data_IF_139585280314
#
_entry.id   IF_139585280314
#
_cell.length_a   1.000
_cell.length_b   1.000
_cell.length_c   1.000
_cell.angle_alpha   90.00
_cell.angle_beta   90.00
_cell.angle_gamma   90.00
#
_symmetry.space_group_name_H-M   'P 1'
#
loop_
_entity.id
_entity.type
_entity.pdbx_description
1 polymer ?
#
# COMPACT_ATOMS: atom_id res chain seq x y z
N UNK A 1 16.75 28.46 -5.92
CA UNK A 1 15.81 27.88 -6.67
C UNK A 1 14.96 26.28 -5.93
N UNK A 2 15.50 25.85 -5.04
CA UNK A 2 14.70 24.40 -4.56
C UNK A 2 13.15 24.74 -3.88
N UNK A 3 12.82 26.19 -2.96
CA UNK A 3 12.09 26.51 -2.66
C UNK A 3 10.87 26.74 -3.62
N UNK A 4 11.23 27.33 -4.80
CA UNK A 4 9.80 28.02 -5.68
C UNK A 4 9.52 26.18 -6.20
N UNK A 5 9.93 25.30 -6.19
CA UNK A 5 9.79 24.24 -7.09
C UNK A 5 8.99 23.12 -6.01
N UNK A 6 8.96 23.25 -4.84
CA UNK A 6 8.47 23.07 -2.92
C UNK A 6 7.64 23.48 -2.99
N UNK A 7 7.37 25.03 -3.14
CA UNK A 7 5.72 25.65 -3.22
C UNK A 7 5.13 25.23 -4.51
N UNK A 8 5.57 25.32 -5.36
CA UNK A 8 4.70 25.01 -6.63
C UNK A 8 4.37 23.14 -6.41
N UNK A 9 4.56 22.28 -6.02
CA UNK A 9 4.29 21.09 -5.74
C UNK A 9 3.73 21.02 -4.16
N UNK A 10 3.57 21.59 -3.68
CA UNK A 10 2.56 21.66 -2.33
C UNK A 10 1.11 22.38 -2.45
N UNK A 11 0.76 23.57 -3.18
CA UNK A 11 0.11 24.26 -4.25
C UNK A 11 -0.75 23.14 -4.86
N UNK A 12 0.53 22.51 -5.58
CA UNK A 12 -0.75 21.37 -6.78
C UNK A 12 -1.09 20.40 -6.22
N UNK A 13 -0.74 19.37 -5.22
CA UNK A 13 -1.45 18.66 -3.84
C UNK A 13 -2.63 19.30 -3.48
N UNK A 14 -2.36 20.97 -2.98
CA UNK A 14 -3.64 21.83 -2.35
C UNK A 14 -5.05 21.56 -3.44
N UNK A 15 -4.12 21.72 -4.65
CA UNK A 15 -5.72 22.00 -5.41
C UNK A 15 -6.03 21.16 -6.14
N UNK A 16 -5.04 19.62 -6.31
CA UNK A 16 -5.80 18.22 -6.58
C UNK A 16 -6.45 17.72 -5.13
N UNK A 17 -6.29 17.87 -3.95
CA UNK A 17 -6.87 17.47 -2.73
C UNK A 17 -8.42 18.51 -2.54
N UNK A 18 -8.39 19.58 -3.12
CA UNK A 18 -9.52 20.69 -3.21
C UNK A 18 -10.39 19.77 -4.33
N UNK A 19 -9.91 19.36 -5.73
CA UNK A 19 -10.61 18.83 -6.73
C UNK A 19 -11.29 16.99 -6.24
N UNK A 20 -10.32 16.95 -5.92
CA UNK A 20 -10.78 15.19 -5.39
C UNK A 20 -12.00 15.28 -4.48
N UNK A 21 -12.23 16.56 -3.05
CA UNK A 21 -13.34 16.83 -2.23
C UNK A 21 -14.62 16.95 -2.84
N UNK A 22 -14.71 17.77 -4.00
CA UNK A 22 -15.57 17.64 -4.86
C UNK A 22 -15.95 16.54 -5.18
N UNK A 23 -17.34 15.91 -4.84
CA UNK A 23 -18.02 14.97 -4.80
C UNK A 23 -18.07 14.28 -6.30
N UNK A 24 -17.77 14.90 -7.83
CA UNK A 24 -18.17 14.59 -8.84
C UNK A 24 -17.47 14.00 -9.83
N UNK A 25 -16.17 13.91 -10.07
CA UNK A 25 -15.12 14.16 -10.71
C UNK A 25 -13.90 12.71 -10.48
N UNK A 26 -14.15 12.20 -9.57
CA UNK A 26 -13.41 11.43 -9.06
C UNK A 26 -12.88 10.03 -10.44
N UNK A 27 -13.97 9.65 -11.21
CA UNK A 27 -14.47 8.92 -12.31
C UNK A 27 -13.61 9.53 -13.31
N UNK A 28 -13.84 10.66 -13.64
CA UNK A 28 -13.40 11.69 -14.89
C UNK A 28 -11.81 12.42 -14.55
N UNK A 29 -11.39 12.56 -13.47
CA UNK A 29 -10.29 13.22 -13.36
C UNK A 29 -8.83 12.11 -13.62
N UNK A 30 -8.86 10.67 -12.92
CA UNK A 30 -8.23 9.89 -13.04
C UNK A 30 -8.29 9.25 -14.64
N UNK A 31 -9.17 9.23 -15.80
CA UNK A 31 -9.64 9.46 -17.03
C UNK A 31 -8.51 10.25 -17.67
N UNK A 32 -8.77 11.57 -16.87
CA UNK A 32 -7.90 12.71 -17.58
C UNK A 32 -6.29 12.44 -17.65
N UNK A 33 -5.84 12.34 -17.19
CA UNK A 33 -4.47 11.91 -16.73
C UNK A 33 -3.86 12.40 -15.57
N UNK A 34 -4.91 12.76 -14.15
CA UNK A 34 -4.65 13.23 -13.44
C UNK A 34 -3.77 12.10 -11.91
N UNK A 35 -3.55 11.15 -12.33
CA UNK A 35 -2.75 10.30 -12.07
C UNK A 35 -1.54 10.23 -12.37
N UNK A 36 -0.73 11.51 -13.00
CA UNK A 36 0.40 11.77 -13.16
C UNK A 36 1.00 11.54 -11.80
N UNK A 37 1.84 10.68 -11.32
CA UNK A 37 2.01 10.63 -10.13
C UNK A 37 3.11 11.39 -9.37
N UNK A 38 2.64 12.15 -8.09
CA UNK A 38 3.69 13.51 -7.80
C UNK A 38 4.81 12.37 -7.36
N UNK A 39 5.80 13.25 -8.15
CA UNK A 39 7.56 12.26 -7.67
C UNK A 39 7.86 12.98 -6.56
N UNK A 40 7.16 12.81 -5.68
CA UNK A 40 7.32 12.77 -4.10
C UNK A 40 7.90 11.91 -3.17
N UNK A 41 7.61 10.69 -3.82
CA UNK A 41 8.35 9.82 -2.68
C UNK A 41 9.97 9.87 -2.90
N UNK A 42 10.49 10.26 -3.36
CA UNK A 42 12.55 10.29 -3.76
C UNK A 42 12.91 10.91 -2.87
N UNK A 43 14.01 9.80 -2.68
CA UNK A 43 14.64 10.50 -1.65
C UNK A 43 15.31 11.88 -1.53
N UNK A 44 14.79 12.63 -0.64
CA UNK A 44 15.75 14.05 0.25
C UNK A 44 14.37 14.93 -0.38
N UNK A 45 13.27 14.57 -0.71
CA UNK A 45 11.65 15.54 -0.03
C UNK A 45 11.62 15.54 1.38
N UNK A 46 10.84 17.25 1.64
CA UNK A 46 10.51 16.89 3.35
C UNK A 46 9.50 16.10 3.50
N UNK A 47 9.67 15.54 4.59
CA UNK A 47 8.84 14.79 5.13
C UNK A 47 7.13 15.35 4.62
N UNK A 48 7.34 16.34 5.33
CA UNK A 48 5.59 16.86 5.08
C UNK A 48 5.29 16.66 3.49
N UNK A 49 6.11 17.24 2.84
CA UNK A 49 5.70 16.85 1.36
C UNK A 49 5.24 14.99 0.73
N UNK A 50 5.91 14.54 1.42
CA UNK A 50 6.01 12.86 1.28
C UNK A 50 4.29 12.67 2.09
N UNK A 51 4.54 12.92 3.37
CA UNK A 51 3.23 12.98 4.17
C UNK A 51 1.75 13.05 3.39
N UNK A 52 1.76 14.33 2.79
CA UNK A 52 0.95 14.67 2.01
C UNK A 52 0.82 14.20 0.82
N UNK A 53 1.51 13.72 -0.31
CA UNK A 53 1.68 12.73 -1.35
C UNK A 53 1.02 11.22 -0.84
N UNK A 54 1.26 10.88 -0.01
CA UNK A 54 0.88 9.79 0.47
C UNK A 54 -0.49 9.67 0.83
N UNK A 55 -1.04 10.94 1.70
CA UNK A 55 -2.22 10.90 2.37
C UNK A 55 -3.22 11.10 0.85
N UNK A 56 -2.77 11.81 -0.18
CA UNK A 56 -3.19 12.06 -1.44
C UNK A 56 -3.53 10.51 -2.11
N UNK A 57 -2.61 9.78 -2.37
CA UNK A 57 -2.43 8.87 -2.97
C UNK A 57 -3.65 7.75 -2.54
N UNK A 58 -3.76 7.86 -0.83
CA UNK A 58 -4.18 7.03 -0.22
C UNK A 58 -5.63 7.04 -0.71
N UNK A 59 -6.23 8.62 -1.00
CA UNK A 59 -7.87 8.80 -0.99
C UNK A 59 -7.78 8.36 -2.89
N UNK A 60 -6.76 8.78 -3.53
CA UNK A 60 -7.04 7.91 -4.84
C UNK A 60 -7.07 6.42 -4.99
N UNK A 61 -6.31 5.87 -4.19
CA UNK A 61 -6.44 4.47 -3.75
C UNK A 61 -7.62 3.79 -3.76
N UNK A 62 -8.95 4.51 -2.87
CA UNK A 62 -9.80 4.00 -2.34
C UNK A 62 -10.90 4.09 -3.48
N UNK A 63 -10.48 4.40 -4.79
CA UNK A 63 -11.28 3.94 -6.14
C UNK A 63 -10.94 2.95 -6.82
N UNK A 64 -11.27 1.98 -7.56
CA UNK A 64 -10.93 0.92 -8.57
C UNK A 64 -10.07 1.50 -9.67
N UNK A 65 -10.30 2.31 -10.32
CA UNK A 65 -9.14 2.89 -11.03
C UNK A 65 -7.86 3.53 -11.13
N UNK A 66 -8.55 4.58 -9.57
CA UNK A 66 -7.23 4.88 -8.81
C UNK A 66 -5.83 3.74 -8.42
N UNK A 67 -6.69 3.02 -7.70
CA UNK A 67 -5.70 1.74 -7.39
C UNK A 67 -5.20 1.39 -8.50
N UNK A 68 -5.75 1.24 -9.53
CA UNK A 68 -5.21 0.31 -10.70
C UNK A 68 -3.72 0.97 -11.60
N UNK A 69 -4.27 2.41 -11.29
CA UNK A 69 -3.24 3.43 -12.01
C UNK A 69 -1.74 3.30 -11.10
N UNK A 70 -2.33 3.53 -9.73
CA UNK A 70 -1.20 3.34 -8.65
C UNK A 70 -0.23 2.11 -8.97
N UNK A 71 -0.93 1.15 -9.45
CA UNK A 71 -0.28 -0.53 -9.10
C UNK A 71 0.23 -0.58 -10.54
N UNK A 72 0.02 0.32 -11.24
CA UNK A 72 0.84 -0.10 -13.39
C UNK A 72 2.63 0.60 -12.92
N UNK A 73 2.53 1.51 -11.48
CA UNK A 73 4.06 1.95 -10.96
C UNK A 73 4.91 1.09 -10.22
N UNK A 74 5.88 0.02 -10.50
CA UNK A 74 6.38 -0.83 -9.42
C UNK A 74 7.35 -0.15 -8.26
N UNK A 75 7.65 1.02 -8.97
CA UNK A 75 8.55 2.32 -8.33
C UNK A 75 7.92 2.64 -7.10
N UNK A 76 6.45 3.18 -7.89
CA UNK A 76 5.61 3.89 -6.78
C UNK A 76 5.11 3.06 -5.48
N UNK A 77 4.58 1.95 -5.81
CA UNK A 77 4.17 0.81 -4.93
C UNK A 77 5.97 0.34 -4.10
N UNK A 78 7.19 0.34 -4.20
CA UNK A 78 7.89 0.16 -3.63
C UNK A 78 8.27 1.35 -2.82
N UNK A 79 8.53 2.27 -3.52
CA UNK A 79 8.58 3.36 -2.27
C UNK A 79 7.48 3.87 -1.17
N UNK A 80 6.36 3.29 -1.24
CA UNK A 80 5.34 2.92 -0.85
C UNK A 80 5.65 2.28 0.76
N UNK A 81 6.23 1.27 0.65
CA UNK A 81 6.62 -0.04 1.41
C UNK A 81 7.67 0.77 2.03
N UNK A 82 9.16 1.45 1.54
CA UNK A 82 10.07 2.16 2.10
C UNK A 82 9.57 3.31 3.20
N UNK A 83 8.72 3.55 2.45
CA UNK A 83 8.23 4.97 3.14
C UNK A 83 7.19 4.74 4.54
N UNK A 84 6.83 3.85 4.44
CA UNK A 84 6.00 3.14 6.04
C UNK A 84 7.10 2.74 6.92
N UNK A 85 8.21 1.84 6.50
CA UNK A 85 9.04 1.94 7.51
C UNK A 85 10.14 3.16 7.85
N UNK A 86 10.46 4.04 7.17
CA UNK A 86 11.21 5.41 7.09
C UNK A 86 10.44 6.34 7.86
N UNK A 87 9.35 6.48 7.87
CA UNK A 87 8.57 7.74 8.17
C UNK A 87 8.50 7.62 9.69
N UNK A 88 8.81 8.43 10.59
CA UNK A 88 8.41 9.17 11.72
C UNK A 88 7.30 9.63 11.84
N UNK A 89 6.30 10.07 10.94
CA UNK A 89 5.40 10.51 11.52
C UNK A 89 3.79 9.58 11.49
N UNK A 90 3.53 9.11 12.17
CA UNK A 90 2.32 8.69 12.90
C UNK A 90 0.80 8.81 11.38
N UNK A 91 0.76 9.94 11.23
CA UNK A 91 0.06 10.39 10.26
C UNK A 91 0.09 9.60 8.97
N UNK A 92 1.39 9.74 8.45
CA UNK A 92 1.83 9.31 7.44
C UNK A 92 2.05 7.50 7.05
N UNK A 93 2.42 7.02 8.05
CA UNK A 93 1.91 5.68 8.77
C UNK A 93 0.41 5.29 8.29
N UNK A 94 -0.16 5.88 9.21
CA UNK A 94 -1.58 5.45 8.72
C UNK A 94 -2.56 6.01 7.24
N UNK A 95 -1.59 6.03 6.75
CA UNK A 95 -2.45 6.92 5.21
C UNK A 95 -1.74 5.86 4.19
N UNK A 96 -0.46 5.39 4.82
CA UNK A 96 0.05 4.55 3.62
C UNK A 96 -0.02 3.50 3.80
N UNK A 97 -0.52 3.00 5.22
CA UNK A 97 -1.35 1.20 5.09
C UNK A 97 -2.26 1.48 4.97
N UNK A 98 -3.51 2.55 4.81
CA UNK A 98 -4.60 2.61 4.60
C UNK A 98 -4.52 2.59 2.74
N UNK A 99 -3.57 3.11 2.33
CA UNK A 99 -3.61 2.81 0.50
C UNK A 99 -2.52 1.56 0.75
N UNK A 100 -1.85 0.76 1.35
CA UNK A 100 -1.62 -0.93 0.69
C UNK A 100 -3.00 -1.57 0.57
N UNK A 101 -3.25 -1.16 1.79
CA UNK A 101 -4.74 -1.80 1.99
C UNK A 101 -5.74 -2.16 1.04
N UNK A 102 -6.17 -0.75 0.40
CA UNK A 102 -7.04 -0.59 -0.92
C UNK A 102 -5.90 -1.02 -1.90
N UNK A 103 -5.11 -0.86 -2.21
CA UNK A 103 -4.32 -1.51 -3.49
C UNK A 103 -4.76 -3.09 -2.94
N UNK A 104 -4.53 -3.73 -2.11
CA UNK A 104 -4.78 -4.84 -2.13
C UNK A 104 -6.01 -5.79 -2.49
N UNK A 105 -7.16 -4.68 -1.77
CA UNK A 105 -8.49 -4.64 -2.19
C UNK A 105 -8.83 -4.67 -3.40
N UNK A 106 -8.70 -3.64 -4.27
CA UNK A 106 -8.64 -3.52 -5.66
C UNK A 106 -7.95 -4.61 -6.79
N UNK A 107 -6.79 -4.81 -6.59
CA UNK A 107 -6.15 -5.24 -7.47
C UNK A 107 -5.95 -6.99 -7.12
N UNK A 108 -6.71 -7.79 -5.93
CA UNK A 108 -6.65 -8.92 -5.82
C UNK A 108 -5.73 -9.81 -5.21
N UNK A 109 -5.58 -10.84 -5.13
CA UNK A 109 -4.61 -12.34 -4.38
C UNK A 109 -3.18 -11.94 -5.67
N UNK A 110 -2.85 -11.35 -6.81
CA UNK A 110 -1.90 -10.48 -7.42
C UNK A 110 -1.72 -9.89 -6.90
N UNK A 111 -1.79 -8.71 -6.31
CA UNK A 111 -1.13 -7.90 -5.45
C UNK A 111 -0.89 -8.31 -4.06
N UNK A 112 -1.86 -9.13 -3.69
CA UNK A 112 -1.22 -9.60 -2.25
C UNK A 112 -0.05 -10.59 -2.30
N UNK A 113 0.52 -11.26 -3.70
CA UNK A 113 1.53 -11.83 -3.56
C UNK A 113 2.62 -11.39 -3.71
N UNK A 114 2.54 -9.93 -4.57
CA UNK A 114 3.42 -9.40 -4.81
C UNK A 114 3.87 -8.18 -3.34
N UNK A 115 3.04 -8.16 -2.76
CA UNK A 115 3.18 -7.33 -1.50
C UNK A 115 4.13 -8.17 -0.53
N UNK A 116 3.22 -9.76 -0.87
CA UNK A 116 4.02 -10.46 0.14
C UNK A 116 5.63 -10.79 -0.04
N UNK A 117 5.90 -10.22 -1.10
CA UNK A 117 7.32 -10.69 -1.85
C UNK A 117 8.25 -9.89 -1.10
N UNK A 118 7.63 -8.30 -0.97
CA UNK A 118 8.68 -7.38 -0.34
C UNK A 118 8.94 -7.67 0.98
N UNK A 119 10.24 -8.37 1.36
CA UNK A 119 10.77 -8.43 2.74
C UNK A 119 10.71 -7.12 3.41
N UNK A 120 10.76 -6.22 3.04
CA UNK A 120 11.03 -5.18 4.03
C UNK A 120 9.57 -4.38 4.84
N UNK A 121 8.15 -5.01 3.72
CA UNK A 121 6.52 -4.68 4.19
C UNK A 121 6.35 -5.58 5.47
N UNK A 122 6.74 -6.84 6.07
CA UNK A 122 6.10 -7.37 7.30
C UNK A 122 7.05 -6.90 8.44
N UNK A 123 7.94 -6.77 8.62
CA UNK A 123 8.33 -5.58 9.52
C UNK A 123 7.95 -4.48 9.85
N UNK A 124 7.39 -4.12 8.85
CA UNK A 124 7.45 -2.42 8.81
C UNK A 124 5.66 -2.15 9.18
N UNK A 125 4.30 -3.60 8.70
CA UNK A 125 3.35 -3.41 9.60
C UNK A 125 3.65 -4.00 10.98
N UNK A 126 4.34 -5.00 11.64
CA UNK A 126 4.22 -5.45 12.73
C UNK A 126 4.82 -3.94 13.78
N UNK A 127 5.88 -3.08 12.99
CA UNK A 127 6.10 -2.06 13.78
C UNK A 127 4.94 -1.36 13.94
N UNK A 128 4.55 -0.97 13.01
CA UNK A 128 2.85 -0.45 12.90
C UNK A 128 2.08 -1.02 13.80
N UNK A 129 1.92 -2.33 14.16
CA UNK A 129 0.86 -2.64 15.10
C UNK A 129 1.44 -2.49 16.18
N UNK A 130 2.58 -2.24 16.76
CA UNK A 130 3.00 -2.23 17.92
C UNK A 130 2.76 -0.49 18.29
N UNK A 131 3.22 0.56 17.30
CA UNK A 131 3.45 2.09 17.67
C UNK A 131 1.91 2.67 17.15
N UNK A 132 1.38 1.87 16.26
CA UNK A 132 0.63 3.01 15.25
C UNK A 132 -1.17 3.25 15.94
N UNK A 133 -1.96 4.17 14.77
CA UNK A 133 -3.27 4.10 15.56
C UNK A 133 -3.98 3.16 15.67
N UNK A 134 -5.32 2.70 16.49
CA UNK A 134 -6.22 1.55 16.76
C UNK A 134 -6.70 1.20 14.87
N UNK A 135 -6.94 2.10 13.75
CA UNK A 135 -7.18 2.41 13.02
C UNK A 135 -5.95 1.49 11.77
N UNK A 136 -4.62 2.03 12.00
CA UNK A 136 -3.98 1.48 11.27
C UNK A 136 -3.41 0.01 11.42
N UNK A 137 -3.61 -0.43 12.79
CA UNK A 137 -3.53 -1.43 13.32
C UNK A 137 -4.22 -2.29 12.97
N UNK A 138 -5.66 -2.25 12.67
CA UNK A 138 -6.52 -2.96 12.17
C UNK A 138 -6.50 -3.43 11.17
N UNK A 139 -5.95 -2.60 9.87
CA UNK A 139 -5.56 -2.43 8.45
C UNK A 139 -4.49 -3.44 8.45
N UNK A 140 -3.46 -2.92 9.46
CA UNK A 140 -2.23 -3.33 9.23
C UNK A 140 -2.22 -5.16 9.44
N UNK A 141 -3.05 -5.63 10.39
CA UNK A 141 -3.63 -6.82 11.07
C UNK A 141 -4.14 -7.74 9.68
N UNK A 142 -5.10 -7.04 8.99
CA UNK A 142 -6.17 -7.03 7.85
C UNK A 142 -4.78 -7.73 6.60
N UNK A 143 -3.94 -6.77 6.36
CA UNK A 143 -3.07 -7.23 5.30
C UNK A 143 -2.07 -8.10 5.60
N UNK A 144 -1.35 -8.46 6.66
CA UNK A 144 -0.98 -9.90 7.49
C UNK A 144 -1.02 -11.01 6.93
N UNK A 145 -2.80 -11.00 7.56
CA UNK A 145 -3.88 -12.14 7.48
C UNK A 145 -3.98 -12.41 6.19
N UNK A 146 -3.93 -11.61 4.93
CA UNK A 146 -4.26 -11.28 3.47
C UNK A 146 -3.12 -12.22 2.88
N UNK A 147 -1.82 -11.29 3.20
CA UNK A 147 -0.50 -12.22 2.72
C UNK A 147 -0.74 -13.71 3.24
N UNK A 148 -1.03 -13.94 4.51
CA UNK A 148 -0.65 -15.27 4.82
C UNK A 148 -1.73 -16.16 4.29
N UNK A 149 -3.18 -16.13 4.05
CA UNK A 149 -4.19 -16.38 3.55
C UNK A 149 -3.67 -16.97 1.44
N UNK A 150 -3.00 -16.11 1.08
CA UNK A 150 -2.26 -16.21 -0.40
C UNK A 150 -1.06 -17.33 -0.27
N UNK A 151 -0.37 -16.93 0.59
CA UNK A 151 0.94 -18.18 0.67
C UNK A 151 0.19 -19.32 1.24
N UNK A 152 -0.64 -19.49 2.20
CA UNK A 152 -1.13 -20.64 2.71
C UNK A 152 -2.07 -21.70 1.42
N UNK A 153 -3.09 -20.57 0.45
CA UNK A 153 -3.62 -21.07 -0.95
C UNK A 153 -2.80 -21.61 -1.82
N UNK A 154 -1.14 -21.57 -1.63
CA UNK A 154 0.15 -21.73 -2.79
C UNK A 154 0.61 -22.73 -1.97
N UNK A 155 0.75 -23.52 -0.63
CA UNK A 155 1.55 -24.32 -0.34
C UNK A 155 0.61 -25.67 -1.01
N UNK A 156 1.15 -26.72 -1.28
CA UNK A 156 0.88 -27.82 -2.04
C UNK A 156 0.41 -28.76 -0.83
N UNK A 157 -0.44 -29.33 -0.61
CA UNK A 157 -1.55 -30.14 0.01
C UNK A 157 -0.33 -30.99 0.61
N UNK A 158 -0.03 -31.03 2.31
CA UNK A 158 0.88 -31.75 2.13
C UNK A 158 0.70 -33.56 1.57
N UNK A 159 1.26 -34.10 1.21
CA UNK A 159 1.37 -35.15 0.45
C UNK A 159 1.23 -36.17 1.90
N UNK A 160 -0.10 -37.00 1.96
CA UNK A 160 -0.58 -37.87 2.75
C UNK A 160 1.13 -39.18 3.04
N UNK A 161 1.16 -39.41 4.08
CA UNK A 161 2.53 -40.30 4.08
C UNK A 161 1.78 -41.63 3.94
N UNK A 162 2.05 -42.70 2.83
CA UNK A 162 1.52 -43.68 2.64
C UNK A 162 1.34 -44.67 3.39
N UNK A 163 0.23 -45.26 3.33
CA UNK A 163 -0.18 -45.98 4.22
C UNK A 163 0.27 -46.81 4.70
N UNK A 164 1.13 -47.42 5.93
CA UNK A 164 1.95 -48.43 6.45
C UNK A 164 1.35 -49.26 6.46
N UNK A 165 1.90 -50.08 4.98
CA UNK A 165 1.25 -51.79 5.41
C UNK A 165 1.34 -52.36 6.63
N UNK A 166 0.06 -52.81 7.82
CA UNK A 166 0.29 -53.86 8.82
C UNK A 166 0.68 -54.95 8.79
N UNK A 167 1.96 -54.98 8.34
CA UNK A 167 2.20 -56.28 8.43
C UNK A 167 1.86 -57.13 9.84
N UNK A 168 0.66 -58.07 10.22
CA UNK A 168 0.42 -58.57 10.64
C UNK A 168 1.04 -59.67 11.14
N UNK A 169 2.35 -60.14 12.54
CA UNK A 169 3.02 -61.05 12.52
C UNK A 169 2.16 -62.06 13.32
N UNK A 170 1.46 -63.21 12.89
CA UNK A 170 1.07 -64.37 13.52
C UNK A 170 2.00 -64.43 14.53
#
# INVERSE_FOLDING_TARGET
>A
MRDGTYRGRKNALVSLHGVLHGASSIGKSVTAGAVGVPPTLLPGDREDLANDSVALLARIGEQPAGATAILASSELVTGLVDFLGASASRSGKDHCVALLASLCLHGGDKVVALMGKMTALMPALYALIADGSPLANKKARWLINEIHRVYEQRQPLPVAPPAGDRVIRV
#
